data_IF_457950374865
#
_entry.id   IF_457950374865
#
_cell.length_a   1.000
_cell.length_b   1.000
_cell.length_c   1.000
_cell.angle_alpha   90.00
_cell.angle_beta   90.00
_cell.angle_gamma   90.00
#
_symmetry.space_group_name_H-M   'P 1'
#
loop_
_entity.id
_entity.type
_entity.pdbx_description
1 polymer ?
#
# COMPACT_ATOMS: atom_id res chain seq x y z
N UNK A 1 7.10 -19.51 -8.62
CA UNK A 1 7.40 -18.10 -9.40
C UNK A 1 5.79 -17.34 -9.52
N UNK A 2 5.22 -16.27 -8.17
CA UNK A 2 4.24 -15.69 -8.65
C UNK A 2 4.37 -14.90 -10.13
N UNK A 3 3.12 -14.87 -10.50
CA UNK A 3 2.83 -13.89 -11.37
C UNK A 3 3.31 -12.66 -10.44
N UNK A 4 4.04 -11.14 -10.99
CA UNK A 4 3.97 -10.26 -10.14
C UNK A 4 2.85 -9.32 -10.18
N UNK A 5 2.20 -7.98 -9.92
CA UNK A 5 1.04 -7.32 -10.04
C UNK A 5 1.02 -7.23 -11.74
N UNK A 6 -0.01 -6.99 -11.99
CA UNK A 6 -0.40 -6.35 -13.39
C UNK A 6 -0.56 -5.00 -13.38
N UNK A 7 0.80 -4.22 -13.29
CA UNK A 7 1.03 -3.22 -13.40
C UNK A 7 0.41 -1.72 -14.18
N UNK A 8 0.09 -2.93 -15.90
CA UNK A 8 0.03 -2.27 -16.56
C UNK A 8 -1.62 -1.46 -16.44
N UNK A 9 -2.30 -1.44 -15.80
CA UNK A 9 -3.43 -1.37 -15.47
C UNK A 9 -3.77 -0.24 -14.77
N UNK A 10 -2.44 0.53 -14.49
CA UNK A 10 -2.11 0.98 -13.21
C UNK A 10 -1.26 2.32 -14.06
N UNK A 11 -1.02 2.26 -15.28
CA UNK A 11 -0.28 2.82 -16.16
C UNK A 11 -0.54 3.92 -17.39
N UNK A 12 -0.13 4.82 -18.26
CA UNK A 12 0.93 5.21 -17.38
C UNK A 12 0.83 6.23 -16.26
N UNK A 13 1.81 6.88 -15.55
CA UNK A 13 1.62 7.81 -14.37
C UNK A 13 0.56 8.73 -13.90
N UNK A 14 0.63 9.60 -15.20
CA UNK A 14 -0.07 10.56 -15.27
C UNK A 14 -1.56 10.59 -15.54
N UNK A 15 -1.97 9.18 -15.69
CA UNK A 15 -3.71 8.83 -15.94
C UNK A 15 -4.03 8.29 -14.45
N UNK A 16 -2.62 7.64 -13.66
CA UNK A 16 -2.78 7.12 -12.53
C UNK A 16 -2.05 7.72 -11.03
N UNK A 17 -2.19 8.76 -11.13
CA UNK A 17 -1.36 9.86 -10.17
C UNK A 17 -1.72 9.61 -8.55
N UNK A 18 -2.24 8.88 -8.29
CA UNK A 18 -2.57 7.93 -6.87
C UNK A 18 -2.89 6.59 -6.87
N UNK A 19 -1.60 6.37 -6.00
CA UNK A 19 -1.23 4.79 -6.21
C UNK A 19 -1.68 4.13 -4.57
N UNK A 20 -2.19 3.64 -3.97
CA UNK A 20 -2.47 2.81 -2.90
C UNK A 20 -1.57 1.52 -2.50
N UNK A 21 -0.53 1.45 -1.83
CA UNK A 21 -0.28 -0.23 -1.69
C UNK A 21 -0.31 -0.22 0.05
N UNK A 22 -1.15 -1.93 -0.14
CA UNK A 22 -1.23 -1.93 1.03
C UNK A 22 -0.42 -3.90 1.53
N UNK A 23 0.34 -4.10 2.45
CA UNK A 23 0.94 -4.81 2.57
C UNK A 23 1.24 -5.03 4.47
N UNK A 24 0.57 -6.53 4.79
CA UNK A 24 1.25 -7.12 5.72
C UNK A 24 1.65 -8.73 5.87
N UNK A 25 2.65 -8.78 7.42
CA UNK A 25 3.79 -10.01 7.22
C UNK A 25 4.48 -9.93 5.88
N UNK A 26 4.76 -11.15 5.22
CA UNK A 26 5.48 -11.04 4.58
C UNK A 26 5.19 -10.50 2.93
N UNK A 27 3.82 -10.19 2.94
CA UNK A 27 3.21 -9.51 1.70
C UNK A 27 3.70 -8.29 1.64
N UNK A 28 5.00 -7.66 2.26
CA UNK A 28 6.07 -5.93 1.76
C UNK A 28 6.91 -7.07 0.74
N UNK A 29 7.30 -8.24 0.90
CA UNK A 29 8.55 -8.51 -0.05
C UNK A 29 8.08 -8.61 -1.74
N UNK A 30 6.75 -9.06 -2.28
CA UNK A 30 6.63 -9.12 -3.05
C UNK A 30 6.48 -7.10 -3.44
N UNK A 31 5.54 -6.21 -2.66
CA UNK A 31 5.87 -4.70 -2.34
C UNK A 31 7.63 -4.33 -2.55
N UNK A 32 7.77 -4.38 -2.34
CA UNK A 32 9.26 -4.53 -2.16
C UNK A 32 10.24 -4.55 -3.26
N UNK A 33 9.81 -5.49 -3.99
CA UNK A 33 9.89 -6.31 -5.23
C UNK A 33 9.47 -5.32 -6.61
N UNK A 34 8.26 -4.88 -6.36
CA UNK A 34 7.39 -3.18 -7.05
C UNK A 34 8.09 -2.45 -7.36
N UNK A 35 8.41 -2.32 -5.70
CA UNK A 35 9.33 -0.31 -6.01
C UNK A 35 10.85 -0.57 -6.15
N UNK A 36 11.28 -1.60 -5.49
CA UNK A 36 12.74 -1.68 -6.30
C UNK A 36 13.20 -2.13 -7.85
N UNK A 37 12.02 -2.72 -8.63
CA UNK A 37 12.07 -2.81 -9.80
C UNK A 37 12.23 -1.94 -10.58
N UNK A 38 11.48 -0.34 -9.87
CA UNK A 38 11.20 0.74 -10.54
C UNK A 38 9.90 1.15 -11.15
N UNK A 39 8.77 0.80 -10.12
CA UNK A 39 8.15 1.25 -10.29
C UNK A 39 8.02 2.83 -9.91
N UNK A 40 7.23 3.88 -11.10
CA UNK A 40 7.54 4.99 -10.92
C UNK A 40 6.96 6.18 -10.31
N UNK A 41 7.32 6.10 -8.88
CA UNK A 41 6.16 6.64 -7.87
C UNK A 41 6.61 8.25 -7.28
N UNK A 42 7.92 8.57 -7.94
CA UNK A 42 8.23 9.69 -8.13
C UNK A 42 7.76 11.08 -9.43
N UNK A 43 7.16 10.06 -9.74
CA UNK A 43 6.54 10.42 -11.19
C UNK A 43 4.67 11.13 -11.26
N UNK A 44 4.23 10.20 -9.66
CA UNK A 44 2.72 10.04 -9.44
C UNK A 44 2.80 10.90 -8.46
N UNK A 45 1.57 11.91 -8.15
CA UNK A 45 1.64 13.09 -6.64
C UNK A 45 0.89 12.70 -5.28
N UNK A 46 0.78 11.01 -5.33
CA UNK A 46 0.08 10.78 -4.48
C UNK A 46 0.56 8.71 -3.98
N UNK A 47 1.32 8.36 -3.54
CA UNK A 47 2.20 7.38 -3.82
C UNK A 47 1.80 6.47 -2.32
N UNK A 48 1.01 6.13 -1.37
CA UNK A 48 1.02 5.92 -0.14
C UNK A 48 1.42 3.91 0.40
N UNK A 49 2.05 3.75 1.12
CA UNK A 49 2.09 2.56 1.42
C UNK A 49 1.55 2.20 3.02
N UNK A 50 0.77 1.31 3.03
CA UNK A 50 0.30 1.30 4.54
C UNK A 50 0.92 -0.64 4.64
N UNK A 51 1.67 -0.27 5.86
CA UNK A 51 2.45 -1.51 6.16
C UNK A 51 2.31 -2.08 7.92
N UNK A 52 1.35 -3.15 7.74
CA UNK A 52 1.14 -3.37 8.58
C UNK A 52 1.43 -4.65 9.50
N UNK A 53 2.28 -4.47 10.84
CA UNK A 53 2.82 -5.72 11.61
C UNK A 53 2.22 -5.65 12.87
N UNK A 54 2.59 -6.51 13.78
CA UNK A 54 2.31 -6.83 15.12
C UNK A 54 3.01 -5.66 15.69
N UNK A 55 4.19 -5.24 15.74
CA UNK A 55 5.18 -4.25 16.55
C UNK A 55 6.23 -3.82 15.83
N UNK A 56 7.18 -2.93 15.74
CA UNK A 56 8.15 -2.61 14.68
C UNK A 56 9.48 -3.97 14.94
N UNK A 57 9.80 -4.65 16.12
CA UNK A 57 10.45 -5.49 15.84
C UNK A 57 10.56 -6.70 14.54
N UNK A 58 8.83 -6.77 14.19
CA UNK A 58 8.51 -7.57 13.27
C UNK A 58 8.35 -7.37 11.95
N UNK A 59 8.49 -5.83 11.88
CA UNK A 59 8.39 -5.12 10.48
C UNK A 59 9.34 -5.32 10.16
N UNK A 60 9.27 -5.90 8.44
CA UNK A 60 10.64 -5.77 7.82
C UNK A 60 11.30 -5.19 6.90
N UNK A 61 12.29 -4.80 6.85
CA UNK A 61 12.65 -3.76 5.43
C UNK A 61 12.51 -2.22 5.86
N UNK A 62 12.70 -2.09 7.66
CA UNK A 62 12.54 -0.57 8.09
C UNK A 62 13.91 0.15 7.61
N UNK A 63 14.94 -0.80 7.45
CA UNK A 63 16.48 0.17 6.90
C UNK A 63 15.45 0.26 5.35
N UNK A 64 14.66 -0.15 4.63
CA UNK A 64 14.32 0.71 3.71
C UNK A 64 13.15 1.95 3.42
N UNK A 65 13.01 1.85 4.26
CA UNK A 65 11.78 3.15 4.83
C UNK A 65 12.27 4.53 3.86
N UNK A 66 13.25 4.84 4.14
CA UNK A 66 13.90 6.30 3.97
C UNK A 66 14.19 6.02 2.44
N UNK A 67 14.76 4.76 1.56
CA UNK A 67 15.18 4.88 0.21
C UNK A 67 13.36 4.78 -0.28
N UNK A 68 12.88 4.36 0.07
CA UNK A 68 11.24 4.29 -0.95
C UNK A 68 10.69 5.64 -0.53
N UNK A 69 10.75 6.10 0.76
CA UNK A 69 10.46 7.92 0.66
C UNK A 69 11.00 8.78 -0.22
N UNK A 70 12.32 8.47 -0.54
CA UNK A 70 13.29 9.38 -1.74
C UNK A 70 12.78 8.95 -2.79
N UNK A 71 11.79 7.48 -3.04
CA UNK A 71 11.62 7.20 -4.40
C UNK A 71 10.00 7.47 -4.66
N UNK A 72 9.74 8.96 -3.72
CA UNK A 72 8.27 9.31 -3.83
C UNK A 72 6.78 8.64 -3.15
N UNK A 73 7.25 7.42 -2.03
CA UNK A 73 6.24 7.13 -1.47
C UNK A 73 6.17 7.03 0.07
N UNK A 74 5.17 7.66 0.30
CA UNK A 74 5.09 7.97 1.83
C UNK A 74 4.68 6.84 2.61
N UNK A 75 5.50 6.32 3.59
CA UNK A 75 5.20 4.86 4.34
C UNK A 75 4.78 5.57 5.55
N UNK A 76 3.72 4.52 5.66
CA UNK A 76 2.73 4.07 6.84
C UNK A 76 2.88 3.12 7.83
N UNK A 77 3.81 2.91 8.86
CA UNK A 77 3.68 1.82 9.12
C UNK A 77 2.29 1.73 9.86
N UNK A 78 1.93 0.82 10.68
CA UNK A 78 0.11 0.32 10.89
C UNK A 78 0.91 -0.46 12.25
N UNK A 79 0.74 -0.08 13.70
CA UNK A 79 0.86 -1.44 14.57
C UNK A 79 -0.37 -1.84 15.39
N UNK A 80 -0.26 -2.89 15.27
CA UNK A 80 -1.81 -3.77 15.86
C UNK A 80 -1.29 -3.90 17.48
N UNK A 81 0.02 -3.94 18.05
CA UNK A 81 0.58 -4.26 19.20
C UNK A 81 1.48 -3.47 19.30
N UNK A 82 1.69 -1.91 19.81
CA UNK A 82 2.62 -1.00 19.76
C UNK A 82 2.89 -1.12 21.15
N UNK A 83 4.42 -0.37 20.80
CA UNK A 83 5.25 0.24 21.99
C UNK A 83 4.50 1.39 22.55
N UNK A 84 4.78 1.37 23.84
CA UNK A 84 4.38 2.52 24.80
C UNK A 84 5.02 4.11 24.02
N UNK A 85 6.45 3.91 23.19
CA UNK A 85 7.15 4.69 22.75
C UNK A 85 6.32 4.85 20.96
N UNK A 86 5.68 4.43 20.30
CA UNK A 86 4.85 4.54 19.30
C UNK A 86 4.15 5.82 18.75
N UNK A 87 4.20 6.45 18.18
CA UNK A 87 3.33 7.74 18.03
C UNK A 87 2.92 7.55 16.36
N UNK A 88 2.86 6.23 15.83
CA UNK A 88 2.49 6.48 14.26
C UNK A 88 1.22 5.82 14.14
N UNK A 89 0.54 5.26 13.40
CA UNK A 89 -0.52 4.89 12.73
C UNK A 89 -0.93 2.95 13.97
N UNK A 90 -2.30 3.03 14.48
CA UNK A 90 -2.18 1.99 15.69
C UNK A 90 -3.73 1.07 15.38
N UNK A 91 -3.50 -0.37 15.02
CA UNK A 91 -4.66 -0.86 14.98
C UNK A 91 -4.03 -1.85 13.99
N UNK A 92 -5.83 -1.73 12.71
CA UNK A 92 -5.55 -2.61 11.52
C UNK A 92 -5.18 -1.01 10.22
N UNK A 93 -5.01 -1.92 9.21
CA UNK A 93 -4.64 -1.05 7.85
C UNK A 93 -5.31 -0.14 7.82
N UNK A 94 -6.68 -0.47 7.60
CA UNK A 94 -8.33 -0.42 7.22
C UNK A 94 -8.92 0.57 7.94
N UNK A 95 -8.37 0.54 9.16
CA UNK A 95 -8.43 1.90 9.84
C UNK A 95 -7.94 3.25 10.02
N UNK A 96 -6.93 2.75 9.87
CA UNK A 96 -5.74 3.89 9.61
C UNK A 96 -5.89 4.77 8.13
N UNK A 97 -6.07 3.86 7.31
CA UNK A 97 -6.58 4.14 5.71
C UNK A 97 -7.96 4.90 5.79
N UNK A 98 -8.88 4.49 6.82
CA UNK A 98 -10.03 5.06 6.78
C UNK A 98 -10.14 6.57 7.42
N UNK A 99 -8.99 6.85 8.86
CA UNK A 99 -9.13 8.41 8.96
C UNK A 99 -8.39 8.86 7.74
N UNK A 100 -7.51 8.48 7.40
CA UNK A 100 -6.41 9.69 6.31
C UNK A 100 -7.75 9.59 5.00
N UNK A 101 -8.52 8.93 4.79
CA UNK A 101 -9.92 9.22 3.57
C UNK A 101 -9.65 10.45 3.03
N UNK A 102 -8.55 10.07 1.86
CA UNK A 102 -8.51 11.18 0.82
C UNK A 102 -8.42 10.74 -0.59
N UNK A 103 -9.01 10.27 -0.86
CA UNK A 103 -9.19 9.82 -2.49
C UNK A 103 -9.75 10.52 -3.08
N UNK A 104 -9.39 11.61 -3.98
CA UNK A 104 -10.17 12.75 -4.72
C UNK A 104 -10.40 12.32 -6.01
N UNK A 105 -9.75 11.17 -6.53
CA UNK A 105 -9.94 10.56 -8.10
C UNK A 105 -10.11 9.10 -8.10
N UNK A 106 -11.10 8.91 -7.77
CA UNK A 106 -11.26 7.05 -7.20
C UNK A 106 -11.05 6.09 -8.84
N UNK A 107 -11.51 7.18 -10.12
CA UNK A 107 -11.44 6.77 -11.37
C UNK A 107 -10.01 7.09 -12.00
N UNK A 108 -9.01 7.30 -11.27
CA UNK A 108 -7.79 7.52 -11.52
C UNK A 108 -6.51 7.60 -10.70
N UNK A 109 -7.23 6.28 -9.64
CA UNK A 109 -6.46 5.30 -8.43
C UNK A 109 -6.48 4.25 -9.04
N UNK A 110 -4.72 3.85 -8.93
CA UNK A 110 -4.53 1.96 -8.76
C UNK A 110 -4.41 1.91 -7.11
N UNK A 111 -4.71 0.01 -6.74
CA UNK A 111 -4.24 -0.13 -5.90
C UNK A 111 -3.44 -1.68 -5.86
N UNK A 112 -2.46 -1.47 -5.03
CA UNK A 112 -1.63 -2.92 -5.03
C UNK A 112 -1.60 -3.40 -3.78
N UNK A 113 -2.01 -4.87 -3.51
CA UNK A 113 -2.69 -5.08 -1.94
C UNK A 113 -1.79 -6.87 -1.68
N UNK A 114 -1.29 -6.98 -0.72
CA UNK A 114 -0.68 -8.04 -0.30
C UNK A 114 -0.49 -8.09 0.69
N UNK A 115 -0.95 -9.65 1.53
CA UNK A 115 -1.21 -10.16 2.86
C UNK A 115 -2.30 -11.29 2.99
N UNK A 116 -3.03 -11.57 3.82
CA UNK A 116 -3.78 -12.43 4.22
C UNK A 116 -5.24 -11.82 3.84
N UNK A 117 -5.90 -12.97 3.19
CA UNK A 117 -7.12 -12.83 2.60
C UNK A 117 -7.91 -11.87 3.28
N UNK A 118 -8.58 -12.09 4.33
CA UNK A 118 -9.26 -10.90 4.90
C UNK A 118 -9.28 -9.53 4.76
N UNK A 119 -7.64 -8.90 4.93
CA UNK A 119 -7.22 -7.92 4.66
C UNK A 119 -7.78 -7.43 3.53
N UNK A 120 -7.50 -8.47 2.28
CA UNK A 120 -7.37 -7.77 1.03
C UNK A 120 -9.10 -7.59 0.47
N UNK A 121 -9.71 -8.62 1.46
CA UNK A 121 -11.06 -8.76 0.67
C UNK A 121 -11.81 -7.45 1.31
N UNK A 122 -11.44 -7.00 2.68
CA UNK A 122 -11.73 -5.74 3.40
C UNK A 122 -11.38 -3.88 2.89
N UNK A 123 -9.99 -4.27 2.54
CA UNK A 123 -9.34 -3.23 1.62
C UNK A 123 -10.33 -2.88 0.49
N UNK A 124 -10.07 -4.01 -0.25
CA UNK A 124 -10.67 -3.73 -1.99
C UNK A 124 -11.94 -3.64 -1.55
N UNK A 125 -13.01 -3.93 -0.84
CA UNK A 125 -14.10 -3.51 -0.11
C UNK A 125 -14.37 -1.92 -0.17
N UNK A 126 -13.18 -1.62 0.50
CA UNK A 126 -13.31 -0.52 1.00
C UNK A 126 -12.90 0.47 -0.40
N UNK A 127 -11.70 0.05 -0.77
CA UNK A 127 -11.57 0.73 -1.92
C UNK A 127 -12.65 1.11 -3.11
N UNK A 128 -13.58 -0.04 -3.56
CA UNK A 128 -14.72 0.01 -4.49
C UNK A 128 -16.06 0.67 -4.21
N UNK A 129 -15.89 0.47 -2.73
CA UNK A 129 -17.29 1.77 -2.05
C UNK A 129 -16.71 2.72 -2.18
N UNK A 130 -15.54 3.40 -2.04
CA UNK A 130 -14.98 4.23 -2.41
C UNK A 130 -14.88 4.98 -3.72
N UNK A 131 -15.39 4.03 -4.48
CA UNK A 131 -15.04 4.08 -6.49
C UNK A 131 -14.21 3.65 -7.02
N UNK A 132 -13.28 3.15 -6.62
CA UNK A 132 -11.88 2.61 -7.39
C UNK A 132 -12.39 1.45 -8.10
N UNK A 133 -12.08 1.74 -9.57
CA UNK A 133 -12.10 0.26 -10.20
C UNK A 133 -11.71 -1.24 -9.64
N UNK A 134 -12.68 -1.53 -9.55
CA UNK A 134 -11.83 -3.51 -9.09
C UNK A 134 -10.66 -3.88 -10.26
N UNK A 135 -10.78 -3.48 -11.75
CA UNK A 135 -10.06 -3.54 -12.26
C UNK A 135 -8.47 -3.09 -11.97
N UNK A 136 -8.74 -2.06 -11.39
CA UNK A 136 -7.47 -1.22 -10.88
C UNK A 136 -6.85 -1.50 -9.35
N UNK A 137 -7.46 -3.24 -9.12
CA UNK A 137 -6.86 -3.31 -7.51
C UNK A 137 -6.17 -4.64 -7.26
N UNK A 138 -4.98 -4.57 -7.90
CA UNK A 138 -3.64 -5.51 -7.83
C UNK A 138 -3.83 -6.06 -6.81
N UNK A 139 -3.99 -7.37 -6.94
CA UNK A 139 -3.42 -8.32 -5.66
C UNK A 139 -2.56 -9.23 -6.27
N UNK A 140 -1.76 -10.04 -5.48
CA UNK A 140 -0.98 -11.28 -5.62
C UNK A 140 -1.53 -11.92 -4.35
N UNK A 141 -1.60 -13.25 -4.82
CA UNK A 141 -1.89 -14.25 -4.66
C UNK A 141 -1.40 -15.84 -4.08
#
# INVERSE_FOLDING_TARGET
MGRGFDVDQIEPPEDYPTVLMFATGSGISPIRSLIESGFDASKRSDVRLYYGAMNLHRMAYQDRFKYWESSGIEVIPVLSEPNHSWMGETGNIQAAFSKARKIWRPLSTGAVICGHRQMREEVTSILVKDGVLRERILTNS
#
